data_IF_588643452303
#
_entry.id   IF_588643452303
#
_cell.length_a   1.000
_cell.length_b   1.000
_cell.length_c   1.000
_cell.angle_alpha   90.00
_cell.angle_beta   90.00
_cell.angle_gamma   90.00
#
_symmetry.space_group_name_H-M   'P 1'
#
loop_
_entity.id
_entity.type
_entity.pdbx_description
1 polymer ?
#
# COMPACT_ATOMS: atom_id res chain seq x y z
N UNK A 1 3.41 8.23 13.08
CA UNK A 1 3.77 8.59 11.51
C UNK A 1 5.21 8.73 11.46
N UNK A 2 6.00 9.33 11.82
CA UNK A 2 7.30 9.91 11.54
C UNK A 2 7.96 8.17 12.32
N UNK A 3 7.90 7.96 13.25
CA UNK A 3 8.67 6.73 13.86
C UNK A 3 8.29 5.59 12.88
N UNK A 4 7.75 5.38 12.35
CA UNK A 4 7.18 4.26 11.53
C UNK A 4 7.88 4.77 9.34
N UNK A 5 8.16 6.19 9.93
CA UNK A 5 9.11 6.54 8.42
C UNK A 5 10.55 6.37 9.04
N UNK A 6 10.81 6.58 9.54
CA UNK A 6 11.93 6.72 10.07
C UNK A 6 12.64 4.86 10.50
N UNK A 7 11.79 4.18 11.22
CA UNK A 7 12.05 2.91 11.05
C UNK A 7 12.32 2.24 9.12
N UNK A 8 10.90 2.61 8.81
CA UNK A 8 11.29 2.20 7.03
C UNK A 8 12.44 2.75 6.26
N UNK A 9 12.77 3.97 6.90
CA UNK A 9 13.93 4.30 5.51
C UNK A 9 15.53 3.61 6.51
N UNK A 10 15.46 3.80 7.74
CA UNK A 10 16.69 2.25 8.38
C UNK A 10 16.28 1.17 7.54
N UNK A 11 15.72 0.39 7.81
CA UNK A 11 15.48 -0.86 7.35
C UNK A 11 15.81 -1.34 5.86
N UNK A 12 15.13 0.09 4.69
CA UNK A 12 15.79 -0.44 3.61
C UNK A 12 16.89 0.17 3.31
N UNK A 13 17.90 0.95 3.98
CA UNK A 13 19.32 1.28 4.62
C UNK A 13 19.96 -0.03 4.48
N UNK A 14 19.74 -0.96 5.62
CA UNK A 14 20.25 -2.50 6.27
C UNK A 14 20.63 -2.95 4.50
N UNK A 15 22.15 -3.92 4.46
CA UNK A 15 22.74 -4.46 3.68
C UNK A 15 21.36 -5.43 2.82
N UNK A 16 21.23 -6.10 1.90
CA UNK A 16 20.85 -6.55 0.92
C UNK A 16 20.47 -7.87 1.40
N UNK A 17 21.56 -8.73 1.79
CA UNK A 17 21.25 -10.24 2.81
C UNK A 17 20.29 -9.95 3.83
N UNK A 18 20.58 -8.84 4.57
CA UNK A 18 19.65 -8.76 5.77
C UNK A 18 18.19 -8.38 5.58
N UNK A 19 18.17 -7.73 4.24
CA UNK A 19 16.61 -7.39 4.28
C UNK A 19 15.85 -9.07 3.32
N UNK A 20 16.96 -9.95 2.44
CA UNK A 20 16.82 -11.13 2.02
C UNK A 20 16.72 -11.97 2.94
N UNK A 21 16.62 -11.73 4.83
CA UNK A 21 16.04 -12.88 5.79
C UNK A 21 14.79 -12.76 5.89
N UNK A 22 14.38 -11.93 5.50
CA UNK A 22 12.88 -12.07 5.17
C UNK A 22 11.95 -12.12 3.97
N UNK A 23 12.82 -12.86 3.28
CA UNK A 23 12.62 -12.72 1.81
C UNK A 23 10.76 -13.83 1.45
N UNK A 24 10.07 -12.88 0.58
CA UNK A 24 8.69 -13.72 0.37
C UNK A 24 9.11 -15.13 -0.46
N UNK A 25 8.25 -15.76 0.06
CA UNK A 25 8.26 -17.14 -0.55
C UNK A 25 7.32 -17.37 -1.27
N UNK A 26 8.08 -18.77 -2.43
CA UNK A 26 6.92 -18.68 -3.51
C UNK A 26 5.35 -18.86 -2.57
N UNK A 27 4.37 -18.38 -3.65
CA UNK A 27 2.99 -18.44 -3.15
C UNK A 27 2.94 -18.62 -2.04
N UNK A 28 3.51 -17.43 -1.24
CA UNK A 28 3.52 -16.21 -0.32
C UNK A 28 2.97 -14.83 -0.32
N UNK A 29 2.04 -14.03 0.07
CA UNK A 29 1.70 -12.75 0.33
C UNK A 29 2.56 -12.22 0.66
N UNK A 30 3.35 -12.70 1.91
CA UNK A 30 4.28 -11.65 2.89
C UNK A 30 5.78 -11.73 2.38
N UNK A 31 6.35 -11.36 2.89
CA UNK A 31 8.01 -11.20 2.92
C UNK A 31 8.27 -9.77 1.92
N UNK A 32 9.75 -9.84 1.77
CA UNK A 32 10.57 -9.23 1.15
C UNK A 32 11.05 -9.03 -0.57
N UNK A 33 10.50 -8.82 -0.99
CA UNK A 33 11.19 -8.96 -2.53
C UNK A 33 9.98 -8.32 -3.67
N UNK A 34 10.71 -8.74 -4.80
CA UNK A 34 9.33 -7.75 -5.83
C UNK A 34 8.20 -8.63 -6.11
N UNK A 35 7.06 -8.41 -6.91
CA UNK A 35 6.16 -8.90 -7.99
C UNK A 35 6.73 -9.84 -8.01
N UNK A 36 5.65 -11.43 -8.47
CA UNK A 36 5.73 -12.64 -8.94
C UNK A 36 6.20 -12.49 -10.63
N UNK A 37 7.15 -13.07 -10.85
CA UNK A 37 7.29 -13.03 -12.45
C UNK A 37 6.71 -14.35 -13.10
N UNK A 38 5.85 -14.05 -13.88
CA UNK A 38 4.93 -15.42 -14.47
C UNK A 38 4.68 -15.57 -15.98
N UNK A 39 5.75 -14.67 -16.33
CA UNK A 39 6.43 -15.01 -18.15
C UNK A 39 7.70 -13.96 -18.35
N UNK A 40 7.96 -14.22 -19.67
CA UNK A 40 9.50 -13.76 -19.82
C UNK A 40 8.95 -12.50 -20.90
N UNK A 41 8.00 -12.41 -20.61
CA UNK A 41 7.26 -11.01 -21.63
C UNK A 41 7.13 -9.81 -20.39
N UNK A 42 6.91 -10.27 -19.18
CA UNK A 42 7.00 -9.42 -17.97
C UNK A 42 7.72 -8.43 -18.17
N UNK A 43 6.76 -6.96 -18.05
CA UNK A 43 7.37 -5.54 -17.68
C UNK A 43 7.78 -6.03 -16.05
N UNK A 44 8.83 -5.69 -15.62
CA UNK A 44 9.16 -5.44 -14.22
C UNK A 44 8.85 -3.99 -13.11
N UNK A 45 8.52 -4.26 -12.64
CA UNK A 45 8.47 -2.69 -11.62
C UNK A 45 10.00 -2.16 -10.86
N UNK A 46 10.68 -1.60 -10.92
CA UNK A 46 11.26 -0.95 -10.05
C UNK A 46 11.18 -0.51 -8.73
N UNK A 47 10.78 -1.53 -8.08
CA UNK A 47 11.16 -1.45 -7.05
C UNK A 47 11.14 -2.38 -6.34
N UNK A 48 11.29 -2.50 -4.91
CA UNK A 48 11.50 -3.58 -3.58
C UNK A 48 10.78 -3.51 -2.60
N UNK A 49 9.65 -4.22 -2.42
CA UNK A 49 8.30 -4.68 -1.51
C UNK A 49 8.91 -5.10 -0.27
N UNK A 50 8.31 -4.85 0.88
CA UNK A 50 8.12 -5.98 2.16
C UNK A 50 6.44 -5.23 2.50
N UNK A 51 5.96 -6.76 2.14
CA UNK A 51 4.38 -7.01 2.34
C UNK A 51 4.12 -7.56 3.78
N UNK A 52 3.66 -7.00 4.77
CA UNK A 52 3.01 -7.55 6.09
C UNK A 52 1.66 -7.85 6.33
N UNK A 53 1.20 -8.90 7.02
CA UNK A 53 0.16 -8.80 7.66
C UNK A 53 -0.49 -8.65 9.07
N UNK A 54 -0.77 -7.18 9.25
CA UNK A 54 -0.98 -6.84 10.50
C UNK A 54 -2.16 -6.91 11.39
N UNK A 55 -3.32 -7.39 10.87
CA UNK A 55 -4.59 -8.34 11.57
C UNK A 55 -4.67 -9.05 10.67
N UNK A 56 -6.02 -9.85 11.13
CA UNK A 56 -5.90 -9.85 12.77
C UNK A 56 -5.05 -10.77 13.46
N UNK A 57 -4.89 -10.36 14.53
CA UNK A 57 -3.38 -10.65 15.53
C UNK A 57 -2.78 -12.02 14.83
N UNK A 58 -3.80 -13.23 15.12
CA UNK A 58 -3.50 -14.25 15.16
C UNK A 58 -2.69 -14.58 13.72
N UNK A 59 -3.12 -13.95 13.07
CA UNK A 59 -2.45 -13.64 11.33
C UNK A 59 -1.21 -13.26 11.15
N UNK A 60 -0.91 -12.64 12.05
CA UNK A 60 0.65 -12.15 12.60
C UNK A 60 1.99 -13.20 11.57
N UNK A 61 3.00 -12.95 10.67
CA UNK A 61 4.17 -13.73 11.49
C UNK A 61 4.94 -13.26 11.41
N UNK A 62 5.50 -13.12 13.16
CA UNK A 62 6.51 -12.21 13.53
C UNK A 62 7.81 -12.24 12.81
N UNK A 63 7.89 -13.33 12.16
CA UNK A 63 9.41 -14.14 12.00
C UNK A 63 9.49 -12.94 10.44
N UNK A 64 8.65 -13.10 9.82
CA UNK A 64 8.40 -11.63 8.82
C UNK A 64 8.88 -10.38 9.36
N UNK A 65 8.58 -9.85 10.87
CA UNK A 65 8.05 -8.71 11.45
C UNK A 65 9.93 -8.10 11.53
N UNK A 66 10.91 -7.09 10.69
CA UNK A 66 12.30 -6.73 11.09
C UNK A 66 12.55 -6.72 12.45
N UNK A 67 13.05 -6.92 12.88
CA UNK A 67 14.11 -6.63 14.44
C UNK A 67 14.81 -5.40 13.75
N UNK A 68 15.08 -4.95 12.72
CA UNK A 68 16.39 -4.06 13.14
C UNK A 68 15.52 -3.12 11.68
N UNK A 69 15.15 -1.56 11.91
CA UNK A 69 15.88 -1.26 13.39
C UNK A 69 15.01 -1.71 14.65
N UNK A 70 15.68 -1.77 15.54
CA UNK A 70 15.06 -2.40 17.16
C UNK A 70 13.14 -1.62 17.20
N UNK A 71 13.20 -0.88 16.69
CA UNK A 71 11.77 0.05 17.03
C UNK A 71 10.70 -0.27 15.97
N UNK A 72 11.32 -1.09 14.70
CA UNK A 72 10.25 -1.15 13.63
C UNK A 72 9.29 -1.61 14.12
N UNK A 73 9.35 -3.07 14.88
CA UNK A 73 7.91 -3.97 15.13
C UNK A 73 6.83 -3.45 15.92
N UNK A 74 7.45 -2.49 16.89
CA UNK A 74 6.55 -1.46 17.81
C UNK A 74 5.70 -0.01 16.70
N UNK A 75 6.97 0.21 15.87
CA UNK A 75 6.30 1.42 15.76
C UNK A 75 5.24 1.03 14.52
N UNK A 76 5.57 -0.57 13.84
CA UNK A 76 4.62 -1.26 12.84
C UNK A 76 3.20 -1.09 13.20
N UNK A 77 2.98 -2.39 14.81
CA UNK A 77 2.10 -2.18 15.38
C UNK A 77 1.30 -1.15 16.04
N UNK A 78 2.21 -0.22 16.48
CA UNK A 78 0.95 0.81 16.67
C UNK A 78 0.55 1.71 15.57
N UNK A 79 1.21 1.72 14.52
CA UNK A 79 0.75 2.49 13.33
C UNK A 79 -0.53 2.03 12.60
N UNK A 80 -0.03 0.72 12.50
CA UNK A 80 -1.68 -0.74 12.05
C UNK A 80 -2.81 -0.39 12.97
N UNK A 81 -2.44 0.08 14.10
CA UNK A 81 -3.94 0.26 15.28
C UNK A 81 -4.32 1.20 14.53
N UNK A 82 -3.64 2.59 14.57
CA UNK A 82 -4.23 3.58 13.90
C UNK A 82 -5.02 3.94 12.75
N UNK A 83 -4.09 3.23 11.88
CA UNK A 83 -4.63 3.14 10.53
C UNK A 83 -5.87 2.24 10.92
N UNK A 84 -6.75 1.28 11.68
CA UNK A 84 -7.86 0.40 11.38
C UNK A 84 -8.68 1.39 12.15
N UNK A 85 -8.14 2.08 13.16
CA UNK A 85 -8.86 3.28 13.83
C UNK A 85 -9.54 4.29 12.72
N UNK A 86 -8.78 4.51 12.00
CA UNK A 86 -8.67 6.07 10.53
C UNK A 86 -9.71 4.76 9.68
N UNK A 87 -9.38 3.89 8.87
CA UNK A 87 -10.22 2.97 8.28
C UNK A 87 -11.65 2.83 9.13
N UNK A 88 -12.20 2.66 10.15
CA UNK A 88 -13.06 2.42 10.52
C UNK A 88 -13.65 3.62 10.75
N UNK A 89 -13.65 4.32 10.94
CA UNK A 89 -13.81 6.06 11.09
C UNK A 89 -14.49 6.25 9.30
N UNK A 90 -13.49 6.21 8.30
CA UNK A 90 -13.90 6.59 7.04
C UNK A 90 -15.06 5.42 6.56
N UNK A 91 -15.09 4.37 7.10
CA UNK A 91 -15.71 3.30 6.20
C UNK A 91 -17.41 3.63 7.09
N UNK A 92 -17.43 4.03 7.84
CA UNK A 92 -18.34 4.13 8.99
C UNK A 92 -19.10 5.73 8.22
N UNK A 93 -18.44 6.81 8.02
CA UNK A 93 -19.25 7.65 6.93
C UNK A 93 -19.44 7.48 5.59
N UNK A 94 -18.50 6.38 4.98
CA UNK A 94 -18.98 5.84 3.44
C UNK A 94 -20.02 5.01 3.53
N UNK A 95 -20.64 4.45 4.63
CA UNK A 95 -21.67 3.94 4.89
C UNK A 95 -22.41 4.54 5.20
N UNK A 96 -23.19 5.72 5.64
CA UNK A 96 -24.02 6.56 6.13
C UNK A 96 -24.59 7.48 4.56
N UNK A 97 -23.18 7.67 4.00
CA UNK A 97 -23.33 8.27 2.52
C UNK A 97 -24.06 7.81 1.62
N UNK A 98 -23.58 6.62 1.70
CA UNK A 98 -24.19 5.40 0.77
C UNK A 98 -25.56 4.76 1.16
N UNK A 99 -26.30 5.26 2.42
CA UNK A 99 -27.30 5.06 2.82
C UNK A 99 -27.21 3.67 2.90
N UNK A 100 -26.14 2.95 4.02
CA UNK A 100 -26.09 1.33 3.86
C UNK A 100 -26.22 1.55 5.55
N UNK A 101 -27.06 1.03 6.25
CA UNK A 101 -26.53 0.83 7.46
C UNK A 101 -25.35 0.47 8.31
N UNK A 102 -24.69 0.94 9.18
CA UNK A 102 -23.19 1.42 9.40
C UNK A 102 -22.67 -0.35 9.80
N UNK A 103 -23.85 -0.99 10.48
CA UNK A 103 -23.62 -2.29 10.77
C UNK A 103 -23.41 -3.25 9.71
N UNK A 104 -24.48 -3.24 8.56
CA UNK A 104 -24.74 -4.06 8.06
C UNK A 104 -23.33 -3.70 7.03
N UNK A 105 -22.47 -2.60 6.27
CA UNK A 105 -21.34 -2.43 5.67
C UNK A 105 -19.89 -2.55 6.64
N UNK A 106 -20.01 -2.11 8.18
CA UNK A 106 -19.25 -2.77 8.75
C UNK A 106 -18.78 -3.99 9.43
N UNK A 107 -19.71 -4.99 8.65
CA UNK A 107 -19.76 -6.61 9.10
C UNK A 107 -19.24 -6.85 7.75
N UNK A 108 -18.99 -6.56 6.79
CA UNK A 108 -17.89 -6.79 5.30
C UNK A 108 -16.45 -6.53 5.49
N UNK A 109 -16.19 -5.53 6.14
CA UNK A 109 -14.76 -5.16 6.93
C UNK A 109 -14.60 -5.92 8.26
N UNK A 110 -15.38 -6.34 8.73
CA UNK A 110 -15.19 -7.20 10.33
C UNK A 110 -14.21 -8.62 9.53
N UNK A 111 -13.24 -8.10 10.56
CA UNK A 111 -12.30 -9.73 10.49
C UNK A 111 -11.10 -9.70 9.38
N UNK A 112 -11.80 -8.46 8.30
CA UNK A 112 -11.17 -8.57 7.62
C UNK A 112 -9.20 -8.19 7.32
N UNK A 113 -8.82 -9.10 6.71
CA UNK A 113 -7.40 -8.65 6.75
C UNK A 113 -6.58 -7.56 6.43
N UNK A 114 -5.95 -6.67 7.14
CA UNK A 114 -5.07 -5.76 7.00
C UNK A 114 -3.97 -6.23 7.22
N UNK A 115 -3.10 -5.40 5.60
CA UNK A 115 -1.81 -5.53 5.69
C UNK A 115 -0.92 -4.39 5.06
N UNK A 116 0.09 -3.82 5.40
CA UNK A 116 0.82 -3.47 5.16
C UNK A 116 1.74 -3.54 4.12
N UNK A 117 1.83 -2.99 2.96
CA UNK A 117 3.03 -2.59 1.79
C UNK A 117 3.65 -1.61 1.80
N UNK A 118 4.70 -2.14 2.21
CA UNK A 118 6.33 -0.93 1.75
C UNK A 118 6.84 -0.94 1.04
N UNK A 119 6.37 0.35 -0.29
CA UNK A 119 7.72 0.22 -1.42
C UNK A 119 8.62 0.85 -1.71
N UNK A 120 9.76 0.26 -1.82
CA UNK A 120 10.99 1.49 -1.73
C UNK A 120 11.43 1.48 -3.52
N UNK A 121 11.51 2.44 -4.29
CA UNK A 121 11.81 2.45 -5.46
C UNK A 121 13.44 3.09 -5.10
N UNK A 122 14.36 2.18 -5.62
CA UNK A 122 15.65 3.00 -5.82
C UNK A 122 16.43 3.92 -6.61
N UNK A 123 16.92 4.70 -6.89
CA UNK A 123 17.48 5.31 -8.01
C UNK A 123 17.49 4.82 -9.49
N UNK A 124 16.86 5.49 -10.56
CA UNK A 124 17.33 4.78 -11.81
C UNK A 124 17.80 5.85 -12.87
N UNK A 125 18.96 5.03 -13.27
CA UNK A 125 19.86 5.74 -14.62
C UNK A 125 18.70 6.13 -15.37
N UNK A 126 17.74 4.92 -15.86
CA UNK A 126 16.73 5.30 -16.87
C UNK A 126 15.17 5.14 -16.66
N UNK A 127 15.16 5.71 -15.72
CA UNK A 127 13.64 6.08 -15.20
C UNK A 127 12.55 6.51 -16.09
N UNK A 128 13.09 6.97 -16.78
CA UNK A 128 11.64 7.30 -18.04
C UNK A 128 11.55 5.92 -19.27
N UNK A 129 12.38 5.11 -18.35
CA UNK A 129 11.95 3.92 -19.43
C UNK A 129 11.43 3.04 -18.31
N UNK A 130 11.50 2.98 -17.23
CA UNK A 130 10.70 1.86 -16.10
C UNK A 130 9.59 2.66 -15.06
N UNK A 131 8.50 1.65 -14.41
CA UNK A 131 7.34 2.73 -13.56
C UNK A 131 8.53 1.85 -12.35
N UNK A 132 7.84 2.70 -11.56
CA UNK A 132 8.03 1.70 -10.07
C UNK A 132 6.82 1.43 -9.42
N UNK A 133 5.74 1.46 -10.14
CA UNK A 133 4.82 0.67 -10.00
C UNK A 133 4.00 0.66 -11.07
N UNK A 134 3.41 -0.44 -11.87
CA UNK A 134 2.84 -0.52 -12.86
C UNK A 134 1.19 0.62 -12.69
N UNK A 135 0.41 0.66 -13.81
CA UNK A 135 -0.63 1.12 -13.33
C UNK A 135 -1.62 -0.04 -13.00
N UNK A 136 -2.41 -0.27 -12.19
CA UNK A 136 -3.86 -0.98 -11.50
C UNK A 136 -4.63 -0.31 -10.22
N UNK A 137 -5.68 -0.87 -9.92
CA UNK A 137 -6.64 -0.70 -9.38
C UNK A 137 -5.98 -1.49 -8.11
N UNK A 138 -6.78 -1.23 -7.03
CA UNK A 138 -6.49 -1.71 -5.33
C UNK A 138 -7.47 -2.42 -5.67
N UNK A 139 -6.84 -4.05 -5.29
CA UNK A 139 -8.18 -5.24 -4.88
C UNK A 139 -8.64 -4.97 -3.46
N UNK A 140 -8.20 -4.44 -2.57
CA UNK A 140 -8.65 -3.78 -1.31
C UNK A 140 -10.02 -2.93 -0.95
N UNK A 141 -10.36 -3.09 0.02
CA UNK A 141 -11.47 -1.92 0.23
C UNK A 141 -11.14 -0.19 0.42
N UNK A 142 -10.53 -0.36 1.37
CA UNK A 142 -9.57 1.24 1.41
C UNK A 142 -8.26 1.41 1.57
N UNK A 143 -7.67 1.86 1.12
CA UNK A 143 -5.89 1.86 0.92
C UNK A 143 -5.83 3.14 1.83
N UNK A 144 -4.84 3.37 2.58
CA UNK A 144 -4.40 4.42 3.45
C UNK A 144 -2.62 4.72 3.14
N UNK A 145 -2.42 5.57 2.41
CA UNK A 145 -1.61 5.36 1.84
C UNK A 145 -0.33 6.54 2.65
N UNK A 146 0.78 6.48 2.64
CA UNK A 146 1.53 7.58 3.44
C UNK A 146 3.07 7.46 2.68
N UNK A 147 3.02 8.86 2.15
CA UNK A 147 4.49 9.13 1.53
C UNK A 147 5.53 9.35 2.81
N UNK A 148 6.46 8.50 2.62
CA UNK A 148 7.81 8.22 3.51
C UNK A 148 8.86 9.55 3.41
N UNK A 149 9.01 10.57 2.46
CA UNK A 149 9.42 11.12 1.57
C UNK A 149 8.72 11.84 0.58
N UNK A 150 9.79 12.92 0.96
CA UNK A 150 9.15 13.99 -0.33
C UNK A 150 9.18 14.08 -1.98
N UNK A 151 9.96 12.80 -1.89
CA UNK A 151 9.84 12.40 -3.21
C UNK A 151 8.40 12.17 -3.93
N UNK A 152 8.15 12.79 -5.41
CA UNK A 152 6.80 12.77 -5.72
C UNK A 152 6.46 11.65 -6.91
N UNK A 153 5.70 10.73 -7.35
CA UNK A 153 5.62 9.83 -7.86
C UNK A 153 4.43 9.26 -8.35
N UNK A 154 3.44 9.32 -7.14
CA UNK A 154 2.12 8.98 -7.18
C UNK A 154 1.12 9.69 -8.73
N UNK A 155 0.93 8.93 -9.20
CA UNK A 155 -0.29 9.40 -10.37
C UNK A 155 -1.21 8.89 -10.32
N UNK A 156 -2.89 9.50 -10.58
CA UNK A 156 -4.38 8.85 -10.47
C UNK A 156 -4.17 9.13 -11.97
N UNK A 157 -5.16 7.69 -12.35
CA UNK A 157 -6.11 8.00 -13.60
C UNK A 157 -7.76 8.63 -13.88
N UNK A 158 -7.62 9.40 -14.36
CA UNK A 158 -8.89 10.45 -14.77
C UNK A 158 -9.65 10.91 -16.43
N UNK A 159 -10.34 10.13 -16.54
CA UNK A 159 -11.04 10.34 -17.70
C UNK A 159 -9.90 10.05 -18.91
N UNK A 160 -8.96 8.94 -18.89
CA UNK A 160 -8.02 8.54 -19.33
C UNK A 160 -7.14 9.23 -18.94
N UNK A 161 -6.38 9.82 -18.51
CA UNK A 161 -5.88 11.15 -18.51
C UNK A 161 -4.80 10.67 -16.94
N UNK A 162 -3.05 11.01 -16.97
CA UNK A 162 -2.83 10.66 -15.67
C UNK A 162 -2.60 12.44 -15.30
N UNK A 163 -2.30 11.88 -13.73
CA UNK A 163 -2.72 12.89 -12.95
C UNK A 163 -1.37 13.05 -11.71
N UNK A 164 -0.29 14.05 -11.55
CA UNK A 164 0.45 13.62 -10.26
C UNK A 164 -0.77 13.91 -9.22
N UNK A 165 0.00 13.15 -8.07
CA UNK A 165 -0.41 13.25 -6.72
C UNK A 165 0.47 14.16 -6.00
N UNK A 166 0.20 15.55 -4.92
CA UNK A 166 1.23 16.23 -4.47
C UNK A 166 0.68 15.91 -2.95
N UNK A 167 1.46 14.83 -2.16
CA UNK A 167 1.29 14.51 -0.74
C UNK A 167 1.14 15.77 0.03
N UNK A 168 0.29 15.86 1.27
CA UNK A 168 0.26 17.14 1.90
C UNK A 168 1.28 16.61 3.61
N UNK A 169 1.94 17.62 3.95
CA UNK A 169 2.65 17.48 5.53
C UNK A 169 1.37 16.82 6.23
N UNK A 170 2.22 15.99 6.58
CA UNK A 170 1.41 15.05 7.91
C UNK A 170 -0.31 14.16 7.14
N UNK A 171 -0.47 14.19 6.09
CA UNK A 171 -1.45 13.69 5.25
C UNK A 171 -1.27 12.23 5.20
N UNK A 172 -2.30 11.02 5.11
CA UNK A 172 -2.56 9.90 4.37
C UNK A 172 -3.27 10.18 3.10
N UNK A 173 -3.24 9.65 2.40
CA UNK A 173 -4.15 9.54 0.62
C UNK A 173 -4.98 8.82 1.05
N UNK A 174 -6.32 8.81 0.83
CA UNK A 174 -6.78 7.43 0.88
C UNK A 174 -7.54 6.81 -0.73
N UNK A 175 -7.76 5.90 -0.72
CA UNK A 175 -8.12 5.64 -2.17
C UNK A 175 -9.12 4.19 -1.66
N UNK A 176 -10.62 4.30 -2.99
CA UNK A 176 -11.18 3.01 -2.60
C UNK A 176 -10.72 2.28 -3.13
N UNK A 177 -10.94 1.30 -2.98
CA UNK A 177 -10.37 -0.46 -3.72
C UNK A 177 -11.50 -1.08 -4.46
N UNK A 178 -11.34 -2.26 -4.97
CA UNK A 178 -12.26 -2.36 -6.01
C UNK A 178 -13.62 -3.26 -5.01
N UNK A 179 -13.26 -3.74 -4.03
CA UNK A 179 -14.55 -4.83 -3.20
C UNK A 179 -15.20 -3.51 -2.99
N UNK A 180 -15.18 -2.16 -2.37
CA UNK A 180 -16.26 -1.07 -1.94
C UNK A 180 -16.55 -0.37 -3.69
N UNK A 181 -15.67 -0.57 -4.63
CA UNK A 181 -16.45 -0.18 -6.08
C UNK A 181 -17.38 -1.23 -6.44
N UNK A 182 -17.36 -2.37 -6.07
CA UNK A 182 -18.08 -3.46 -6.33
C UNK A 182 -20.06 -3.49 -5.18
N UNK A 183 -19.40 -3.26 -4.18
CA UNK A 183 -20.71 -2.99 -3.32
C UNK A 183 -21.06 -1.74 -3.86
N UNK A 184 -20.84 -0.96 -4.51
CA UNK A 184 -21.31 0.56 -4.83
C UNK A 184 -22.08 0.43 -6.21
N UNK A 185 -21.28 -0.61 -7.15
CA UNK A 185 -22.13 -0.80 -8.48
C UNK A 185 -23.08 -1.53 -8.44
N UNK A 186 -23.54 -2.57 -7.39
CA UNK A 186 -25.00 -2.72 -7.49
C UNK A 186 -26.07 -1.52 -7.07
N UNK A 187 -25.90 -0.51 -7.16
CA UNK A 187 -26.83 0.95 -6.31
C UNK A 187 -26.42 1.97 -7.41
N UNK A 188 -25.51 2.43 -8.45
CA UNK A 188 -24.92 3.31 -9.19
C UNK A 188 -24.40 2.81 -11.01
N UNK A 189 -24.63 3.05 -12.25
CA UNK A 189 -24.15 2.78 -13.52
C UNK A 189 -22.95 3.34 -14.06
N UNK A 190 -22.58 4.04 -12.88
CA UNK A 190 -20.82 4.84 -13.93
C UNK A 190 -19.86 4.73 -12.72
N UNK A 191 -19.27 3.70 -12.92
CA UNK A 191 -17.33 3.94 -12.19
C UNK A 191 -16.86 4.29 -13.36
N UNK A 192 -16.00 5.57 -12.49
CA UNK A 192 -14.36 5.72 -12.90
C UNK A 192 -13.25 5.14 -12.18
N UNK A 193 -13.01 3.99 -12.81
CA UNK A 193 -12.11 2.87 -12.12
C UNK A 193 -10.59 4.77 -11.86
N UNK A 194 -10.27 4.29 -10.48
CA UNK A 194 -9.14 5.21 -10.32
C UNK A 194 -8.15 4.05 -10.67
N UNK A 195 -7.31 3.92 -11.81
CA UNK A 195 -5.96 3.09 -11.30
C UNK A 195 -4.97 4.18 -10.85
N UNK A 196 -4.16 4.03 -10.34
CA UNK A 196 -2.47 4.40 -9.77
C UNK A 196 -1.75 3.71 -9.93
N UNK A 197 -0.26 4.52 -10.20
CA UNK A 197 1.36 4.50 -10.85
C UNK A 197 1.94 4.92 -10.12
N UNK A 198 3.01 4.34 -10.13
CA UNK A 198 4.44 5.04 -9.61
C UNK A 198 5.46 5.45 -10.64
N UNK A 199 5.50 6.52 -11.11
CA UNK A 199 6.90 6.90 -12.03
C UNK A 199 8.22 7.08 -11.14
N UNK A 200 9.33 6.90 -12.11
CA UNK A 200 10.60 7.11 -11.13
C UNK A 200 11.24 8.40 -12.14
N UNK A 201 10.76 9.13 -12.90
CA UNK A 201 11.30 10.39 -13.40
C UNK A 201 11.94 11.48 -12.29
N UNK A 202 10.80 10.86 -11.23
CA UNK A 202 11.39 11.74 -9.67
C UNK A 202 12.60 11.14 -9.14
N UNK A 203 12.70 9.75 -9.49
CA UNK A 203 13.82 9.44 -8.52
C UNK A 203 15.08 9.24 -9.32
N UNK A 204 15.49 10.55 -10.11
CA UNK A 204 16.47 10.09 -10.49
C UNK A 204 17.67 10.62 -10.37
N UNK A 205 17.96 10.90 -9.17
CA UNK A 205 19.22 10.72 -8.40
C UNK A 205 19.60 10.23 -6.53
#
# INVERSE_FOLDING_TARGET
>A
MEKMKADIVEFFKLPTEEKKAFARLPNRLEGYGQAFVVSDDQGLDWADMLTLITRPLQSRNIDLWPAQPLTFRDSLSCYAMELKSVAGTLLEVMAKNLGIAPEEFSTIFQDQTQAVRINYYPPCPRADEVLGLSPHTDGSGLTLLLHVNDVEGLQIRKGGNWFPVKPLPGALIANIGDIIEVINSTQTSQNQHISFKCDTNSIQK
#
